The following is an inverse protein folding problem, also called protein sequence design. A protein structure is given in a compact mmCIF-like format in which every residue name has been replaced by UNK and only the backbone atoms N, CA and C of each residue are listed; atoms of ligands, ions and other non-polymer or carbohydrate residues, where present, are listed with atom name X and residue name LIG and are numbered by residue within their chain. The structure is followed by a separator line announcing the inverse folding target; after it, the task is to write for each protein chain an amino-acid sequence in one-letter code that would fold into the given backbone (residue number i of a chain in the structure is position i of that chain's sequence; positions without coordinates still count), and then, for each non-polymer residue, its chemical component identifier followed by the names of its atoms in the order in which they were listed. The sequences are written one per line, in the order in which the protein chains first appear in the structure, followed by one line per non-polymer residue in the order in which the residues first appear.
data_IF_633750184315
#
_entry.id   IF_633750184315
#
_cell.length_a   1.000
_cell.length_b   1.000
_cell.length_c   1.000
_cell.angle_alpha   90.00
_cell.angle_beta   90.00
_cell.angle_gamma   90.00
#
_symmetry.space_group_name_H-M   'P 1'
#
loop_
_entity.id
_entity.type
_entity.pdbx_description
1 polymer ?
#
# COMPACT_ATOMS: atom_id res chain seq x y z
N UNK A 1 20.85 -28.33 26.65
CA UNK A 1 19.79 -27.58 26.47
C UNK A 1 18.49 -28.40 26.46
N UNK A 2 17.91 -28.16 27.59
CA UNK A 2 16.38 -28.83 28.11
C UNK A 2 15.26 -28.49 27.03
N UNK A 3 14.37 -29.81 26.84
CA UNK A 3 13.19 -29.74 26.21
C UNK A 3 12.93 -28.38 26.09
N UNK A 4 12.23 -28.03 27.47
CA UNK A 4 11.41 -26.90 27.80
C UNK A 4 12.19 -25.40 27.08
N UNK A 5 13.56 -25.45 26.95
CA UNK A 5 14.02 -24.60 26.49
C UNK A 5 13.82 -24.65 24.84
N UNK A 6 13.92 -25.32 24.05
CA UNK A 6 13.89 -25.86 22.66
C UNK A 6 12.03 -25.07 22.55
N UNK A 7 11.01 -25.53 23.31
CA UNK A 7 10.06 -25.15 22.98
C UNK A 7 9.85 -23.83 23.08
N UNK A 8 10.38 -23.21 24.26
CA UNK A 8 10.28 -21.55 24.16
C UNK A 8 10.87 -21.16 23.15
N UNK A 9 12.08 -21.19 22.59
CA UNK A 9 12.46 -20.69 21.44
C UNK A 9 11.63 -21.10 20.00
N UNK A 10 11.22 -22.31 19.80
CA UNK A 10 10.46 -22.58 18.79
C UNK A 10 9.32 -21.43 18.53
N UNK A 11 8.68 -21.62 19.90
CA UNK A 11 7.21 -20.29 20.31
C UNK A 11 8.08 -19.08 19.85
N UNK A 12 8.77 -18.52 20.10
CA UNK A 12 9.21 -16.95 19.78
C UNK A 12 9.07 -17.26 18.57
N UNK A 13 10.00 -17.65 17.61
CA UNK A 13 10.20 -18.09 16.27
C UNK A 13 9.17 -18.27 15.60
N UNK A 14 7.81 -18.97 15.72
CA UNK A 14 6.68 -18.95 15.37
C UNK A 14 6.09 -17.09 15.23
N UNK A 15 5.36 -16.97 16.45
CA UNK A 15 5.03 -15.48 16.92
C UNK A 15 6.17 -14.58 16.39
N UNK A 16 7.43 -14.37 16.10
CA UNK A 16 7.88 -13.43 15.36
C UNK A 16 7.48 -13.54 13.52
N UNK A 17 7.85 -15.22 12.91
CA UNK A 17 7.20 -15.15 12.27
C UNK A 17 5.84 -14.28 11.90
N UNK A 18 4.70 -14.87 11.97
CA UNK A 18 3.19 -14.49 12.31
C UNK A 18 2.94 -12.87 12.27
N UNK A 19 4.24 -12.36 13.14
CA UNK A 19 4.49 -10.63 12.95
C UNK A 19 4.49 -10.26 11.88
N UNK A 20 5.84 -11.15 11.68
CA UNK A 20 6.23 -11.06 10.14
C UNK A 20 5.54 -10.75 8.99
N UNK A 21 5.00 -12.14 8.69
CA UNK A 21 3.60 -11.90 7.72
C UNK A 21 2.66 -11.33 8.11
N UNK A 22 2.16 -10.91 9.03
CA UNK A 22 1.10 -10.01 9.46
C UNK A 22 1.35 -8.29 9.16
N UNK A 23 2.82 -7.82 8.78
CA UNK A 23 3.49 -6.24 8.72
C UNK A 23 3.24 -6.57 7.47
N UNK A 24 3.51 -8.02 6.94
CA UNK A 24 4.09 -8.20 5.41
C UNK A 24 2.42 -8.02 4.64
N UNK A 25 1.35 -8.32 5.14
CA UNK A 25 -0.24 -8.30 4.49
C UNK A 25 -0.28 -6.66 4.69
N UNK A 26 0.03 -6.53 5.54
CA UNK A 26 -0.70 -4.69 5.55
C UNK A 26 0.23 -3.54 5.10
N UNK A 27 1.01 -4.49 4.66
CA UNK A 27 2.11 -3.48 3.74
C UNK A 27 1.59 -3.59 2.26
N UNK A 28 1.06 -5.16 1.73
CA UNK A 28 0.61 -5.24 0.29
C UNK A 28 -0.68 -4.90 0.62
N UNK A 29 -1.65 -4.28 1.59
CA UNK A 29 -2.77 -3.68 1.63
C UNK A 29 -2.89 -2.09 1.60
N UNK A 30 -1.86 -1.86 2.31
CA UNK A 30 -1.66 -0.14 2.04
C UNK A 30 -1.07 0.01 0.76
N UNK A 31 -0.29 -0.71 0.14
CA UNK A 31 0.24 -0.40 -1.15
C UNK A 31 -0.58 -0.04 -2.35
N UNK A 32 -1.79 -1.30 -2.14
CA UNK A 32 -2.80 -1.29 -2.97
C UNK A 32 -4.25 -0.07 -2.93
N UNK A 33 -3.94 -0.11 -1.82
CA UNK A 33 -4.96 1.36 -1.30
C UNK A 33 -4.08 2.87 -1.55
N UNK A 34 -2.68 2.98 -1.81
CA UNK A 34 -2.35 3.90 -2.61
C UNK A 34 -2.18 3.94 -3.55
N UNK A 35 -2.68 2.67 -4.78
CA UNK A 35 -2.64 2.98 -6.14
C UNK A 35 -3.83 3.48 -6.23
N UNK A 36 -4.80 2.50 -5.98
CA UNK A 36 -6.48 2.61 -6.14
C UNK A 36 -6.72 4.03 -5.81
N UNK A 37 -5.94 4.86 -4.96
CA UNK A 37 -6.24 6.68 -4.60
C UNK A 37 -5.94 7.14 -5.84
N UNK A 38 -4.30 6.65 -6.04
CA UNK A 38 -3.89 7.67 -7.35
C UNK A 38 -4.32 7.64 -8.48
N UNK A 39 -5.41 6.69 -9.01
CA UNK A 39 -5.80 6.17 -10.16
C UNK A 39 -6.94 7.22 -10.16
N UNK A 40 -7.92 6.98 -8.78
CA UNK A 40 -8.80 7.76 -9.12
C UNK A 40 -8.67 9.31 -8.77
N UNK A 41 -7.25 9.99 -8.01
CA UNK A 41 -7.19 11.09 -8.11
C UNK A 41 -6.92 11.45 -10.15
N UNK A 42 -5.95 11.15 -10.37
CA UNK A 42 -5.62 10.99 -11.87
C UNK A 42 -6.90 11.25 -12.80
N UNK A 43 -7.57 10.15 -12.75
CA UNK A 43 -9.07 10.40 -13.17
C UNK A 43 -9.50 11.56 -13.10
N UNK A 44 -10.18 11.76 -11.40
CA UNK A 44 -10.54 13.24 -10.77
C UNK A 44 -9.85 14.40 -11.57
N UNK A 45 -8.57 14.52 -12.04
CA UNK A 45 -8.00 15.48 -12.87
C UNK A 45 -8.23 15.55 -14.26
N UNK A 46 -7.94 14.27 -14.56
CA UNK A 46 -8.58 14.01 -16.06
C UNK A 46 -9.56 15.23 -16.76
N UNK A 47 -10.81 14.29 -15.43
CA UNK A 47 -12.35 15.10 -15.81
C UNK A 47 -12.20 16.42 -15.69
N UNK A 48 -11.60 17.14 -14.47
CA UNK A 48 -11.74 18.23 -14.11
C UNK A 48 -10.77 19.46 -15.12
N UNK A 49 -9.79 18.65 -15.59
CA UNK A 49 -9.56 19.47 -16.95
C UNK A 49 -9.83 19.60 -18.33
N UNK A 50 -10.34 18.44 -18.23
CA UNK A 50 -11.54 18.20 -18.91
C UNK A 50 -13.05 19.43 -19.28
N UNK A 51 -13.64 19.72 -18.14
CA UNK A 51 -14.80 20.39 -18.01
C UNK A 51 -14.12 21.95 -17.48
N UNK A 52 -13.10 22.23 -17.32
CA UNK A 52 -12.68 23.38 -16.73
C UNK A 52 -11.63 24.08 -18.21
N UNK A 53 -11.32 23.23 -19.35
CA UNK A 53 -10.54 23.54 -20.13
C UNK A 53 -9.41 24.21 -19.94
N UNK A 54 -8.74 23.97 -18.33
CA UNK A 54 -7.32 24.37 -17.71
C UNK A 54 -6.84 23.05 -17.83
N UNK A 55 -5.31 23.46 -17.43
CA UNK A 55 -3.95 23.00 -17.11
C UNK A 55 -4.27 22.70 -15.91
N UNK A 56 -4.72 21.88 -14.84
CA UNK A 56 -5.15 22.17 -13.62
C UNK A 56 -3.22 21.13 -13.18
N UNK A 57 -2.55 20.38 -14.03
CA UNK A 57 -1.55 19.23 -13.44
C UNK A 57 -0.39 20.43 -13.91
N UNK A 58 -0.28 20.87 -14.58
CA UNK A 58 0.83 21.95 -15.26
C UNK A 58 1.90 21.10 -16.28
N UNK A 59 1.02 19.90 -17.05
CA UNK A 59 1.52 19.32 -18.24
C UNK A 59 1.75 19.92 -19.47
N UNK A 60 1.31 20.60 -19.73
CA UNK A 60 0.94 21.41 -21.08
C UNK A 60 -0.26 21.00 -21.93
N UNK A 61 -1.63 19.85 -21.02
CA UNK A 61 -2.50 19.03 -22.06
C UNK A 61 -3.52 19.31 -20.81
N UNK A 62 -4.67 18.99 -21.77
CA UNK A 62 -5.91 19.12 -21.31
C UNK A 62 -6.76 17.82 -21.30
N UNK A 63 -6.47 17.25 -20.19
CA UNK A 63 -7.56 15.83 -20.22
C UNK A 63 -6.29 14.31 -20.68
N UNK A 64 -5.56 14.32 -20.04
CA UNK A 64 -4.63 13.58 -21.02
C UNK A 64 -4.57 11.90 -19.34
#
# INVERSE_FOLDING_TARGET
MGLFWNLIQQSQINEQYDKSQSLELRVAYLEEELRNTQELLLKTLKVLEEYTNQDINGDGKIGK
#
